data_IF_020334441105
#
_entry.id   IF_020334441105
#
_cell.length_a   1.000
_cell.length_b   1.000
_cell.length_c   1.000
_cell.angle_alpha   90.00
_cell.angle_beta   90.00
_cell.angle_gamma   90.00
#
_symmetry.space_group_name_H-M   'P 1'
#
loop_
_entity.id
_entity.type
_entity.pdbx_description
1 polymer ?
#
# COMPACT_ATOMS: atom_id res chain seq x y z
N UNK A 1 14.59 56.13 34.61
CA UNK A 1 13.15 55.36 34.84
C UNK A 1 13.08 54.54 33.92
N UNK A 2 12.86 52.90 34.46
CA UNK A 2 13.08 51.65 34.43
C UNK A 2 13.00 51.23 33.36
N UNK A 3 13.94 50.25 32.55
CA UNK A 3 13.62 49.55 31.40
C UNK A 3 13.58 48.02 32.27
N UNK A 4 12.57 47.87 33.11
CA UNK A 4 12.61 46.34 33.55
C UNK A 4 12.09 45.39 32.51
N UNK A 5 13.24 44.34 32.15
CA UNK A 5 12.50 42.94 32.15
C UNK A 5 11.29 42.35 31.07
N UNK A 6 11.78 42.68 29.99
CA UNK A 6 10.81 41.53 29.46
C UNK A 6 11.74 39.93 29.77
N UNK A 7 11.53 39.48 30.27
CA UNK A 7 11.49 38.08 30.76
C UNK A 7 11.17 36.89 29.33
N UNK A 8 11.88 36.80 28.67
CA UNK A 8 11.65 36.18 27.39
C UNK A 8 11.56 34.42 28.07
N UNK A 9 10.11 34.51 27.92
CA UNK A 9 10.18 32.69 28.84
C UNK A 9 10.33 31.92 27.47
N UNK A 10 11.67 31.68 27.31
CA UNK A 10 11.69 30.04 26.27
C UNK A 10 11.07 29.61 27.06
N UNK A 11 10.14 28.54 26.64
CA UNK A 11 9.08 28.25 27.27
C UNK A 11 10.12 26.53 26.16
N UNK A 12 10.44 26.13 26.98
CA UNK A 12 11.28 24.55 27.14
C UNK A 12 10.07 23.85 26.39
N UNK A 13 10.32 23.83 24.89
CA UNK A 13 9.70 22.67 24.08
C UNK A 13 10.69 21.22 24.84
N UNK A 14 9.83 20.71 26.01
CA UNK A 14 9.90 19.14 26.39
C UNK A 14 9.81 18.19 25.08
N UNK A 15 11.32 17.71 24.64
CA UNK A 15 11.11 16.82 23.73
C UNK A 15 9.90 15.57 24.02
N UNK A 16 9.31 15.96 22.94
CA UNK A 16 8.33 14.65 23.53
C UNK A 16 8.78 13.17 23.90
N UNK A 17 8.81 12.48 24.86
CA UNK A 17 9.55 11.14 24.60
C UNK A 17 8.95 10.49 23.45
N UNK A 18 9.69 9.83 23.02
CA UNK A 18 9.85 9.16 21.73
C UNK A 18 8.18 7.86 21.85
N UNK A 19 7.70 8.01 22.55
CA UNK A 19 6.56 7.51 22.60
C UNK A 19 5.29 7.95 23.14
N UNK A 20 5.55 9.48 23.35
CA UNK A 20 4.38 10.07 23.68
C UNK A 20 3.69 11.25 22.57
N UNK A 21 3.97 10.49 21.24
CA UNK A 21 3.96 10.97 20.29
C UNK A 21 2.56 10.12 18.97
N UNK A 22 2.72 8.81 19.26
CA UNK A 22 1.93 8.18 18.52
C UNK A 22 0.79 8.11 19.20
N UNK A 23 -0.66 7.45 17.86
CA UNK A 23 -2.38 7.49 18.24
C UNK A 23 -2.11 5.92 18.89
N UNK A 24 -2.64 5.76 19.93
CA UNK A 24 -2.62 4.61 20.48
C UNK A 24 -3.83 3.43 19.85
N UNK A 25 -4.82 4.21 19.00
CA UNK A 25 -5.91 3.58 18.79
C UNK A 25 -5.33 3.18 17.60
N UNK A 26 -4.37 3.72 16.21
CA UNK A 26 -4.25 3.44 15.32
C UNK A 26 -3.00 2.68 15.53
N UNK A 27 -1.95 2.63 16.49
CA UNK A 27 -1.03 1.42 16.75
C UNK A 27 -1.56 0.71 17.27
N UNK A 28 -2.99 -0.09 17.80
CA UNK A 28 -3.23 -0.47 18.03
C UNK A 28 -4.26 -1.61 17.00
N UNK A 29 -4.42 -1.12 16.27
CA UNK A 29 -5.43 -1.31 15.05
C UNK A 29 -4.40 -2.01 13.85
N UNK A 30 -3.32 -1.67 14.16
CA UNK A 30 -1.88 -1.91 13.12
C UNK A 30 -1.53 -3.66 13.36
N UNK A 31 -1.70 -3.17 14.92
CA UNK A 31 -0.69 -4.44 15.54
C UNK A 31 -1.72 -5.64 15.51
N UNK A 32 -2.91 -5.54 15.65
CA UNK A 32 -3.85 -6.47 15.31
C UNK A 32 -3.65 -6.99 14.42
N UNK A 33 -3.92 -6.46 12.99
CA UNK A 33 -3.67 -6.58 11.54
C UNK A 33 -2.39 -7.27 11.32
N UNK A 34 -1.41 -7.10 11.71
CA UNK A 34 0.22 -8.11 11.57
C UNK A 34 -0.33 -8.98 12.75
N UNK A 35 -0.86 -9.09 13.68
CA UNK A 35 -1.14 -10.24 14.14
C UNK A 35 -2.20 -11.40 13.41
N UNK A 36 -2.96 -10.97 13.02
CA UNK A 36 -4.12 -11.59 12.46
C UNK A 36 -2.95 -12.22 11.27
N UNK A 37 -2.23 -11.15 10.19
CA UNK A 37 -1.59 -11.46 9.16
C UNK A 37 -0.72 -12.93 9.25
N UNK A 38 0.18 -12.40 10.70
CA UNK A 38 1.34 -13.70 10.98
C UNK A 38 0.08 -14.92 10.87
N UNK A 39 -0.81 -15.16 12.06
CA UNK A 39 -1.52 -16.35 11.94
C UNK A 39 -1.92 -17.14 10.82
N UNK A 40 -2.94 -16.31 9.77
CA UNK A 40 -3.09 -16.71 8.40
C UNK A 40 -2.23 -17.12 7.52
N UNK A 41 -1.18 -16.07 7.04
CA UNK A 41 0.66 -16.58 6.63
C UNK A 41 0.94 -17.86 6.77
N UNK A 42 0.82 -18.12 8.10
CA UNK A 42 1.43 -19.23 8.73
C UNK A 42 0.30 -20.28 8.38
N UNK A 43 -0.77 -20.36 8.85
CA UNK A 43 -1.94 -20.99 8.28
C UNK A 43 -2.16 -21.78 6.70
N UNK A 44 -1.79 -20.78 6.20
CA UNK A 44 -1.79 -20.69 4.30
C UNK A 44 -0.34 -21.60 4.07
N UNK A 45 0.10 -21.72 4.93
CA UNK A 45 1.78 -22.42 4.02
C UNK A 45 2.39 -23.21 5.04
N UNK A 46 1.46 -23.75 6.03
CA UNK A 46 2.61 -24.76 7.28
C UNK A 46 2.43 -26.22 6.36
N UNK A 47 0.70 -26.58 6.24
CA UNK A 47 0.36 -28.03 5.77
C UNK A 47 0.75 -28.60 4.68
N UNK A 48 1.05 -27.66 3.17
CA UNK A 48 1.79 -27.92 2.08
C UNK A 48 3.38 -28.14 2.76
N UNK A 49 4.07 -27.27 3.14
CA UNK A 49 5.59 -27.56 3.57
C UNK A 49 5.42 -28.38 4.10
N UNK A 50 4.95 -28.60 5.36
CA UNK A 50 5.10 -30.25 5.69
C UNK A 50 5.22 -31.36 5.15
N UNK A 51 3.69 -31.35 4.36
CA UNK A 51 3.47 -32.73 3.28
C UNK A 51 4.87 -32.71 2.45
N UNK A 52 5.15 -32.09 1.90
CA UNK A 52 6.40 -31.85 0.99
C UNK A 52 8.21 -31.72 1.77
N UNK A 53 7.85 -32.42 2.94
CA UNK A 53 8.99 -32.85 4.02
C UNK A 53 9.89 -31.30 3.78
N UNK A 54 9.62 -29.93 3.53
CA UNK A 54 10.02 -28.36 4.14
C UNK A 54 9.80 -27.88 5.62
N UNK A 55 10.38 -27.37 5.67
CA UNK A 55 10.24 -26.39 7.06
C UNK A 55 8.42 -25.33 7.40
N UNK A 56 7.62 -26.09 7.88
CA UNK A 56 6.95 -25.50 7.89
C UNK A 56 6.25 -23.84 8.41
N UNK A 57 7.44 -23.85 9.61
CA UNK A 57 7.41 -22.44 9.83
C UNK A 57 8.56 -21.25 8.57
N UNK A 58 8.87 -21.81 8.17
CA UNK A 58 9.50 -20.92 6.54
C UNK A 58 9.08 -19.64 6.23
N UNK A 59 7.89 -19.38 6.21
CA UNK A 59 7.23 -18.22 5.77
C UNK A 59 6.57 -17.04 7.40
N UNK A 60 6.56 -18.41 8.01
CA UNK A 60 6.20 -17.63 9.61
C UNK A 60 7.57 -16.98 9.84
N UNK A 61 8.67 -17.50 10.27
CA UNK A 61 9.79 -16.54 10.36
C UNK A 61 10.68 -15.39 9.30
N UNK A 62 10.08 -15.84 8.24
CA UNK A 62 10.30 -14.93 7.35
C UNK A 62 9.15 -13.28 7.45
N UNK A 63 8.03 -13.89 7.53
CA UNK A 63 7.14 -12.92 8.03
C UNK A 63 7.27 -12.12 8.91
N UNK A 64 7.99 -13.01 10.01
CA UNK A 64 7.86 -11.80 11.50
C UNK A 64 9.32 -11.15 11.46
N UNK A 65 10.33 -11.41 10.75
CA UNK A 65 11.41 -10.75 9.98
C UNK A 65 10.64 -9.93 9.53
N UNK A 66 10.23 -9.94 8.59
CA UNK A 66 9.68 -8.47 7.58
C UNK A 66 8.91 -7.56 8.39
N UNK A 67 8.42 -8.31 9.81
CA UNK A 67 7.27 -7.35 10.26
C UNK A 67 8.40 -6.59 11.54
N UNK A 68 9.49 -6.65 12.13
CA UNK A 68 10.40 -6.72 12.89
C UNK A 68 11.34 -5.57 12.41
N UNK A 69 11.48 -5.22 10.64
CA UNK A 69 12.55 -5.03 9.48
C UNK A 69 11.05 -4.11 9.64
N UNK A 70 10.21 -3.74 9.35
CA UNK A 70 8.92 -3.00 8.58
C UNK A 70 8.62 -1.81 10.14
N UNK A 71 8.77 -2.39 11.30
CA UNK A 71 8.37 -1.85 12.75
C UNK A 71 9.73 -0.90 12.99
N UNK A 72 10.89 -1.23 12.92
CA UNK A 72 12.23 -0.42 12.83
C UNK A 72 12.10 0.72 11.87
N UNK A 73 11.51 0.27 10.37
CA UNK A 73 11.09 0.95 9.17
C UNK A 73 10.12 2.66 9.97
N UNK A 74 9.03 1.89 10.56
CA UNK A 74 7.95 2.61 11.25
C UNK A 74 8.76 3.80 12.28
N UNK A 75 8.98 2.89 13.27
CA UNK A 75 9.66 3.67 14.10
C UNK A 75 11.25 4.89 13.74
N UNK A 76 11.70 4.73 12.51
CA UNK A 76 12.91 5.49 12.11
C UNK A 76 11.52 6.67 11.50
N UNK A 77 11.06 6.51 10.54
CA UNK A 77 9.96 7.31 10.32
C UNK A 77 9.67 8.34 11.25
N UNK A 78 8.82 7.38 11.74
CA UNK A 78 8.04 8.42 13.10
C UNK A 78 8.96 9.65 13.78
N UNK A 79 10.52 9.04 14.32
CA UNK A 79 10.70 9.74 14.82
C UNK A 79 11.44 11.20 13.98
N UNK A 80 12.15 10.40 13.06
CA UNK A 80 12.76 11.38 12.18
C UNK A 80 11.45 12.76 11.53
N UNK A 81 11.89 13.73 11.84
CA UNK A 81 11.46 14.84 11.53
C UNK A 81 10.70 15.17 9.87
N UNK A 82 9.58 15.52 9.62
CA UNK A 82 9.19 15.12 8.48
C UNK A 82 9.26 16.23 7.25
N UNK A 83 9.97 17.27 8.33
CA UNK A 83 10.54 18.63 7.45
C UNK A 83 12.08 18.06 6.90
N UNK A 84 12.60 16.86 7.54
CA UNK A 84 13.81 16.67 6.92
C UNK A 84 13.19 15.73 5.67
N UNK A 85 12.17 15.12 5.67
CA UNK A 85 11.80 14.00 4.70
C UNK A 85 11.45 14.81 3.45
N UNK A 86 11.00 15.88 3.66
CA UNK A 86 10.31 17.58 3.01
C UNK A 86 11.70 17.65 1.85
N UNK A 87 12.77 18.08 2.62
CA UNK A 87 14.30 18.50 2.24
C UNK A 87 14.72 17.43 1.50
N UNK A 88 14.74 16.04 1.54
CA UNK A 88 15.39 14.91 1.22
C UNK A 88 14.37 14.00 -0.42
N UNK A 89 13.12 14.67 -0.15
CA UNK A 89 12.41 13.90 -0.94
C UNK A 89 13.05 14.20 -2.31
N UNK A 90 13.85 14.91 -3.34
CA UNK A 90 14.08 14.82 -4.22
C UNK A 90 15.14 13.84 -4.16
N UNK A 91 15.85 13.63 -3.92
CA UNK A 91 17.04 12.67 -3.12
C UNK A 91 16.32 11.35 -3.47
N UNK A 92 15.07 11.05 -2.64
CA UNK A 92 14.29 9.72 -2.23
C UNK A 92 13.77 9.64 -3.78
N UNK A 93 12.77 10.33 -4.53
CA UNK A 93 12.25 10.39 -6.18
C UNK A 93 13.32 9.83 -6.64
N UNK A 94 14.79 10.37 -7.17
CA UNK A 94 15.70 10.04 -8.16
C UNK A 94 15.83 8.63 -7.48
N UNK A 95 16.25 8.25 -6.29
CA UNK A 95 16.64 7.03 -5.85
C UNK A 95 15.82 6.08 -6.58
N UNK A 96 14.28 6.31 -5.88
CA UNK A 96 12.79 5.76 -6.66
C UNK A 96 13.20 5.22 -7.93
N UNK A 97 13.22 6.25 -8.98
CA UNK A 97 13.84 6.38 -10.52
C UNK A 97 14.42 5.63 -10.92
N UNK A 98 16.20 5.73 -9.99
CA UNK A 98 16.99 4.41 -10.58
C UNK A 98 16.66 3.05 -10.31
N UNK A 99 16.37 3.17 -9.54
CA UNK A 99 15.34 1.79 -8.92
C UNK A 99 14.37 0.62 -9.41
N UNK A 100 13.96 1.44 -10.13
CA UNK A 100 13.13 1.41 -10.89
C UNK A 100 12.72 1.13 -12.78
N UNK A 101 14.23 1.81 -12.94
CA UNK A 101 14.98 1.95 -13.90
C UNK A 101 15.61 0.36 -14.58
N UNK A 102 17.15 0.39 -13.28
CA UNK A 102 17.56 -0.59 -12.72
C UNK A 102 16.72 -2.17 -12.90
N UNK A 103 15.60 -2.39 -12.49
CA UNK A 103 14.92 -3.33 -12.20
C UNK A 103 14.50 -3.46 -14.29
N UNK A 104 14.27 -3.00 -14.81
CA UNK A 104 14.26 -3.66 -16.18
C UNK A 104 15.25 -3.91 -17.19
N UNK A 105 16.69 -3.79 -16.43
CA UNK A 105 17.68 -3.89 -16.74
C UNK A 105 17.79 -5.53 -17.02
N UNK A 106 17.86 -6.45 -18.29
CA UNK A 106 18.58 -7.99 -17.78
C UNK A 106 19.66 -8.12 -16.81
N UNK A 107 19.44 -9.22 -16.00
CA UNK A 107 20.32 -10.01 -15.04
C UNK A 107 20.52 -8.80 -13.91
N UNK A 108 19.42 -7.91 -13.76
CA UNK A 108 19.57 -7.05 -12.30
C UNK A 108 18.14 -7.34 -11.98
N UNK A 109 17.13 -7.47 -12.57
CA UNK A 109 15.42 -7.50 -12.29
C UNK A 109 15.26 -8.80 -12.46
N UNK A 110 14.24 -9.56 -11.95
CA UNK A 110 14.14 -11.21 -11.62
C UNK A 110 12.87 -11.08 -12.53
N UNK A 111 12.54 -11.81 -13.72
CA UNK A 111 10.93 -12.08 -14.28
C UNK A 111 10.04 -13.02 -13.60
N UNK A 112 9.64 -12.72 -13.30
CA UNK A 112 8.03 -13.82 -12.35
C UNK A 112 6.98 -13.23 -13.22
N UNK A 113 6.53 -14.46 -13.86
CA UNK A 113 4.91 -14.25 -14.63
C UNK A 113 5.17 -13.53 -15.38
N UNK A 114 5.85 -13.18 -16.27
CA UNK A 114 5.95 -12.03 -17.32
C UNK A 114 6.20 -10.74 -16.90
N UNK A 115 6.13 -10.60 -15.29
CA UNK A 115 6.60 -8.92 -15.27
C UNK A 115 8.01 -9.30 -14.61
N UNK A 116 8.73 -7.96 -14.97
CA UNK A 116 10.79 -8.12 -14.53
C UNK A 116 10.26 -7.06 -13.62
N UNK A 117 9.73 -6.75 -12.42
CA UNK A 117 9.80 -5.97 -10.68
C UNK A 117 10.54 -6.47 -9.52
N UNK A 118 11.27 -7.49 -9.73
CA UNK A 118 11.57 -7.48 -8.57
C UNK A 118 13.16 -7.80 -8.38
N UNK A 119 14.07 -7.36 -7.53
CA UNK A 119 15.76 -7.33 -7.36
C UNK A 119 15.62 -8.06 -6.05
N UNK A 120 16.49 -9.33 -6.69
CA UNK A 120 17.23 -10.69 -5.67
C UNK A 120 17.92 -9.87 -4.69
N UNK A 121 17.64 -9.89 -3.20
CA UNK A 121 18.27 -9.46 -1.82
C UNK A 121 19.36 -10.80 -2.46
N UNK A 122 20.58 -10.74 -0.72
CA UNK A 122 21.29 -11.54 -0.23
C UNK A 122 20.23 -12.39 0.70
N UNK A 123 20.33 -13.46 0.74
CA UNK A 123 19.37 -14.26 1.95
C UNK A 123 18.23 -15.11 1.41
N UNK A 124 17.87 -13.90 0.08
CA UNK A 124 16.97 -14.90 -0.80
C UNK A 124 15.47 -13.75 -0.06
N UNK A 125 16.21 -12.75 0.36
CA UNK A 125 14.96 -11.42 0.22
C UNK A 125 14.65 -10.80 -1.33
N UNK A 126 13.71 -10.32 -1.69
CA UNK A 126 13.49 -9.38 -2.71
C UNK A 126 12.70 -8.13 -2.16
N UNK A 127 13.18 -6.95 -3.57
CA UNK A 127 12.97 -5.79 -3.63
C UNK A 127 12.28 -5.49 -4.42
N UNK A 128 10.48 -4.97 -4.41
CA UNK A 128 10.08 -4.49 -5.44
C UNK A 128 10.10 -3.05 -5.32
N UNK A 129 10.89 -2.77 -6.29
CA UNK A 129 11.19 -1.20 -6.40
C UNK A 129 10.06 -0.19 -6.34
N UNK A 130 8.68 -0.57 -7.04
CA UNK A 130 7.29 -0.25 -6.96
C UNK A 130 6.56 0.02 -5.63
N UNK A 131 6.93 -0.67 -4.72
CA UNK A 131 6.76 -0.41 -3.85
C UNK A 131 7.01 0.99 -2.73
N UNK A 132 8.35 0.71 -2.74
CA UNK A 132 9.04 2.16 -2.88
C UNK A 132 8.47 3.42 -3.55
N UNK A 133 8.69 3.29 -4.77
CA UNK A 133 8.05 4.50 -5.33
C UNK A 133 6.78 4.98 -4.82
N UNK A 134 5.86 4.12 -4.58
CA UNK A 134 4.15 5.29 -3.61
C UNK A 134 4.69 5.60 -2.83
N UNK A 135 5.55 5.56 -2.23
CA UNK A 135 5.96 6.88 -1.13
C UNK A 135 6.74 7.62 -1.69
N UNK A 136 7.54 7.49 -2.39
CA UNK A 136 8.39 8.77 -3.59
C UNK A 136 7.36 9.77 -3.76
N UNK A 137 6.88 8.58 -4.39
CA UNK A 137 5.19 10.04 -5.08
C UNK A 137 4.52 10.60 -4.47
N UNK A 138 4.07 9.61 -3.49
CA UNK A 138 2.84 10.80 -2.23
C UNK A 138 3.65 11.71 -2.09
N UNK A 139 5.13 11.45 -1.05
CA UNK A 139 5.78 12.74 -0.75
C UNK A 139 6.21 13.53 -1.75
N UNK A 140 6.38 13.21 -2.57
CA UNK A 140 7.04 14.29 -4.29
C UNK A 140 5.92 15.05 -4.42
N UNK A 141 4.86 14.67 -4.57
CA UNK A 141 3.58 15.64 -4.76
C UNK A 141 3.29 16.37 -3.93
N UNK A 142 3.33 15.94 -2.80
CA UNK A 142 3.13 16.61 -1.47
C UNK A 142 3.66 17.96 -1.28
N UNK A 143 5.09 17.97 -1.49
CA UNK A 143 6.01 18.76 -1.40
C UNK A 143 5.81 20.09 -2.38
N UNK A 144 5.71 19.31 -4.15
CA UNK A 144 4.73 20.30 -4.49
C UNK A 144 3.45 21.13 -4.60
N UNK A 145 2.63 20.51 -4.37
CA UNK A 145 1.27 20.85 -4.06
C UNK A 145 1.08 21.75 -2.79
N UNK A 146 2.34 21.84 -1.69
CA UNK A 146 2.09 22.27 -0.77
C UNK A 146 3.45 23.46 -0.54
N UNK A 147 4.34 23.83 -1.44
CA UNK A 147 4.79 24.70 -1.36
C UNK A 147 3.71 25.94 -2.41
N UNK A 148 2.91 26.87 -1.61
CA UNK A 148 2.51 27.60 -2.23
C UNK A 148 3.03 28.87 -2.42
N UNK A 149 3.15 29.67 -3.68
CA UNK A 149 3.41 31.21 -4.12
C UNK A 149 2.62 32.03 -3.24
N UNK A 150 3.11 33.02 -2.52
CA UNK A 150 2.45 33.76 -1.60
C UNK A 150 0.93 34.46 -1.88
N UNK A 151 0.71 34.32 -2.68
CA UNK A 151 -0.29 35.11 -3.35
C UNK A 151 -1.74 34.29 -3.91
N UNK A 152 -1.85 33.00 -3.67
CA UNK A 152 -2.78 31.96 -4.03
C UNK A 152 -3.34 30.71 -2.67
N UNK A 153 -4.55 31.18 -2.20
CA UNK A 153 -4.99 30.04 -0.95
C UNK A 153 -5.09 28.32 -1.83
N UNK A 154 -5.08 28.17 -3.38
CA UNK A 154 -5.49 26.99 -3.96
C UNK A 154 -3.84 26.89 -4.87
N UNK A 155 -3.85 25.23 -5.23
CA UNK A 155 -2.75 25.12 -6.25
C UNK A 155 -3.03 25.46 -7.57
N UNK A 156 -2.28 26.36 -8.26
CA UNK A 156 -1.90 26.58 -9.66
C UNK A 156 -2.02 25.91 -10.74
N UNK A 157 -2.46 25.80 -11.70
CA UNK A 157 -2.15 25.16 -12.87
C UNK A 157 -0.99 24.50 -12.98
N UNK A 158 0.27 25.65 -12.26
CA UNK A 158 1.77 25.00 -13.16
C UNK A 158 2.17 24.00 -11.99
N UNK A 159 2.01 23.86 -10.49
CA UNK A 159 1.88 23.28 -9.83
C UNK A 159 1.86 21.34 -9.55
N UNK A 160 0.24 21.76 -10.06
CA UNK A 160 -0.36 20.25 -10.02
C UNK A 160 0.17 19.76 -12.08
N UNK A 161 0.83 20.44 -12.83
CA UNK A 161 1.99 20.25 -13.96
C UNK A 161 2.89 19.51 -13.38
N UNK A 162 3.58 20.09 -12.63
CA UNK A 162 4.52 19.56 -11.87
C UNK A 162 4.58 18.50 -11.24
N UNK A 163 3.32 18.82 -10.50
CA UNK A 163 3.62 17.41 -9.53
C UNK A 163 2.42 15.79 -10.17
N UNK A 164 2.28 16.40 -11.68
CA UNK A 164 1.67 15.43 -12.90
C UNK A 164 3.17 14.23 -13.16
N UNK A 165 3.85 15.58 -13.56
CA UNK A 165 5.15 15.11 -13.86
C UNK A 165 6.21 14.41 -12.91
N UNK A 166 5.97 14.02 -11.54
CA UNK A 166 6.74 13.83 -10.96
C UNK A 166 6.26 12.54 -10.49
N UNK A 167 4.85 12.31 -10.53
CA UNK A 167 3.69 10.83 -10.50
C UNK A 167 4.33 10.03 -11.62
N UNK A 168 4.21 10.97 -13.03
CA UNK A 168 3.90 10.14 -14.68
C UNK A 168 5.56 9.26 -14.82
N UNK A 169 6.59 10.13 -14.44
CA UNK A 169 7.81 9.02 -14.45
C UNK A 169 7.59 7.96 -13.83
N UNK A 170 7.50 7.62 -12.53
CA UNK A 170 7.40 6.26 -12.14
C UNK A 170 6.45 5.79 -12.68
N UNK A 171 5.38 6.30 -13.03
CA UNK A 171 4.37 5.27 -13.73
C UNK A 171 4.41 4.76 -14.91
N UNK A 172 5.32 5.52 -15.58
CA UNK A 172 5.40 5.21 -16.96
C UNK A 172 6.33 4.00 -16.85
N UNK A 173 7.34 3.97 -15.67
CA UNK A 173 8.36 3.03 -15.67
C UNK A 173 7.74 1.56 -14.94
N UNK A 174 7.07 1.83 -13.95
CA UNK A 174 5.67 0.64 -13.71
C UNK A 174 5.38 0.31 -14.34
N UNK A 175 4.55 0.62 -15.96
CA UNK A 175 4.06 0.50 -16.98
C UNK A 175 4.80 -0.39 -17.68
N UNK A 176 6.13 0.02 -17.52
CA UNK A 176 7.08 -0.68 -18.70
C UNK A 176 7.44 -2.08 -17.98
N UNK A 177 6.75 -2.57 -16.54
CA UNK A 177 6.93 -3.71 -15.86
C UNK A 177 5.57 -4.39 -15.27
N UNK A 178 4.91 -4.34 -16.42
CA UNK A 178 3.38 -5.14 -16.43
C UNK A 178 2.69 -5.22 -14.93
N UNK A 179 3.14 -4.21 -14.08
CA UNK A 179 2.33 -4.55 -12.84
C UNK A 179 1.29 -3.26 -12.50
N UNK A 180 -0.07 -3.41 -13.41
CA UNK A 180 -1.13 -2.74 -13.56
C UNK A 180 -1.70 -2.22 -12.16
N UNK A 181 -1.67 -3.54 -10.89
CA UNK A 181 -2.31 -3.43 -9.61
C UNK A 181 -1.41 -2.09 -9.07
N UNK A 182 -0.27 -1.99 -8.73
CA UNK A 182 0.17 -1.31 -8.43
C UNK A 182 -0.16 0.24 -8.91
N UNK A 183 -0.17 0.36 -10.37
CA UNK A 183 -0.37 1.80 -11.16
C UNK A 183 -2.12 2.33 -10.92
N UNK A 184 -2.86 1.22 -10.24
CA UNK A 184 -3.91 1.58 -10.19
C UNK A 184 -4.27 2.37 -8.82
N UNK A 185 -3.39 1.88 -7.48
CA UNK A 185 -3.30 2.02 -6.42
C UNK A 185 -2.17 3.82 -6.58
N UNK A 186 -1.53 3.68 -7.08
CA UNK A 186 -0.56 5.06 -7.49
C UNK A 186 -1.38 5.81 -8.26
N UNK A 187 -2.61 5.76 -9.01
CA UNK A 187 -3.43 6.65 -9.62
C UNK A 187 -4.42 7.14 -8.97
N UNK A 188 -5.08 6.72 -8.06
CA UNK A 188 -5.73 6.96 -7.26
C UNK A 188 -5.21 7.33 -6.17
N UNK A 189 -4.08 7.56 -5.33
CA UNK A 189 -3.25 8.27 -4.42
C UNK A 189 -3.04 9.59 -5.05
N UNK A 190 -2.37 10.16 -6.50
CA UNK A 190 -2.26 10.87 -7.46
C UNK A 190 -3.47 11.60 -7.39
N UNK A 191 -5.03 11.31 -8.18
CA UNK A 191 -5.98 11.89 -8.47
C UNK A 191 -6.70 12.91 -6.49
N UNK A 192 -6.54 11.43 -5.62
CA UNK A 192 -6.62 11.99 -4.58
C UNK A 192 -6.11 13.13 -4.29
N UNK A 193 -4.64 13.21 -3.80
CA UNK A 193 -3.76 14.14 -3.43
C UNK A 193 -4.21 15.77 -4.32
N UNK A 194 -4.36 15.48 -5.52
CA UNK A 194 -4.76 16.79 -6.21
C UNK A 194 -6.10 17.39 -6.13
N UNK A 195 -7.32 16.31 -5.85
CA UNK A 195 -8.59 16.59 -5.23
C UNK A 195 -8.15 17.81 -3.85
N UNK A 196 -7.44 17.06 -2.43
CA UNK A 196 -7.10 17.48 -1.42
C UNK A 196 -6.50 18.97 -1.61
N UNK A 197 -5.67 19.17 -3.07
CA UNK A 197 -4.70 20.11 -2.91
C UNK A 197 -5.03 21.99 -2.43
N UNK A 198 -6.37 21.48 -3.10
CA UNK A 198 -7.08 22.93 -3.57
C UNK A 198 -7.06 22.95 -5.13
N UNK A 199 -7.15 21.86 -6.07
CA UNK A 199 -7.07 22.49 -7.16
C UNK A 199 -7.88 22.01 -8.11
N UNK A 200 -8.18 23.16 -8.93
CA UNK A 200 -9.37 23.20 -9.92
C UNK A 200 -10.22 21.65 -10.47
N UNK A 201 -11.48 21.21 -9.99
CA UNK A 201 -11.88 20.46 -10.32
C UNK A 201 -11.92 19.72 -11.44
N UNK A 202 -11.22 20.08 -12.39
CA UNK A 202 -11.47 20.06 -13.89
C UNK A 202 -9.73 19.53 -14.39
N UNK A 203 -9.21 19.54 -13.37
CA UNK A 203 -8.03 18.55 -12.89
C UNK A 203 -8.24 16.98 -12.73
N UNK A 204 -9.11 17.10 -11.62
CA UNK A 204 -9.66 15.84 -11.02
C UNK A 204 -11.11 14.80 -11.83
N UNK A 205 -11.57 15.75 -12.50
CA UNK A 205 -12.38 15.07 -13.89
C UNK A 205 -11.60 14.79 -15.23
N UNK A 206 -10.51 15.54 -15.48
CA UNK A 206 -9.20 15.50 -16.17
C UNK A 206 -8.68 13.87 -16.81
N UNK A 207 -7.99 13.92 -15.14
CA UNK A 207 -7.57 12.66 -14.92
C UNK A 207 -8.41 11.62 -14.94
N UNK A 208 -9.27 11.39 -14.46
CA UNK A 208 -10.64 10.07 -14.87
C UNK A 208 -10.36 10.03 -15.95
N UNK A 209 -10.85 11.21 -17.15
CA UNK A 209 -11.10 11.17 -18.37
C UNK A 209 -9.83 10.00 -18.75
N UNK A 210 -8.76 10.85 -18.60
CA UNK A 210 -7.76 10.23 -19.30
C UNK A 210 -7.16 9.08 -18.89
N UNK A 211 -7.29 8.30 -17.35
CA UNK A 211 -7.36 7.51 -17.21
C UNK A 211 -8.48 6.24 -17.76
N UNK A 212 -9.54 6.28 -17.68
CA UNK A 212 -10.93 5.66 -18.54
C UNK A 212 -10.29 5.53 -20.23
N UNK A 213 -10.30 7.02 -20.72
CA UNK A 213 -10.13 6.51 -21.97
C UNK A 213 -8.70 6.09 -22.63
N UNK A 214 -7.74 6.20 -21.88
CA UNK A 214 -6.30 5.47 -22.11
C UNK A 214 -6.38 4.08 -21.60
N UNK A 215 -7.08 3.74 -20.38
CA UNK A 215 -6.86 2.20 -20.23
C UNK A 215 -8.02 1.68 -21.48
N UNK A 216 -8.88 1.97 -21.63
CA UNK A 216 -9.80 1.57 -23.02
C UNK A 216 -9.13 1.47 -24.16
N UNK A 217 -7.84 2.51 -24.72
CA UNK A 217 -6.86 2.64 -25.68
C UNK A 217 -6.02 1.90 -25.43
N UNK A 218 -5.66 1.95 -24.49
CA UNK A 218 -4.51 0.43 -24.22
C UNK A 218 -4.81 -0.76 -24.61
N UNK A 219 -6.31 -1.09 -24.43
CA UNK A 219 -6.33 -2.76 -24.77
C UNK A 219 -6.87 -2.57 -26.21
N UNK A 220 -7.32 -1.38 -26.87
CA UNK A 220 -7.88 -1.44 -28.07
C UNK A 220 -6.30 -1.55 -29.25
N UNK A 221 -5.17 -0.72 -28.88
CA UNK A 221 -3.93 -0.82 -29.28
C UNK A 221 -3.16 -2.47 -28.96
N UNK A 222 -3.31 -2.91 -28.46
CA UNK A 222 -2.25 -4.14 -27.83
C UNK A 222 -1.41 -4.12 -27.00
N UNK A 223 -1.27 -2.76 -26.10
CA UNK A 223 -0.22 -2.34 -25.69
C UNK A 223 0.10 -3.06 -23.92
N UNK A 224 -1.35 -3.38 -23.55
CA UNK A 224 -1.86 -4.93 -22.31
C UNK A 224 -1.49 -6.10 -23.20
N UNK A 225 -0.58 -6.28 -22.29
CA UNK A 225 -0.24 -8.14 -22.65
C UNK A 225 -1.32 -8.52 -22.59
N UNK A 226 -1.89 -10.04 -22.87
CA UNK A 226 -2.67 -10.67 -23.13
C UNK A 226 -2.99 -11.62 -21.88
N UNK A 227 -1.88 -12.11 -21.07
CA UNK A 227 -2.41 -12.16 -19.68
C UNK A 227 -3.04 -10.98 -18.54
N UNK A 228 -3.08 -9.76 -18.83
CA UNK A 228 -3.68 -8.90 -18.39
C UNK A 228 -4.92 -9.01 -18.73
N UNK A 229 -5.15 -8.99 -20.10
CA UNK A 229 -6.19 -8.94 -20.96
C UNK A 229 -7.39 -10.20 -20.31
N UNK A 230 -6.67 -11.46 -20.33
CA UNK A 230 -7.60 -12.92 -19.39
C UNK A 230 -7.80 -12.41 -18.46
N UNK A 231 -7.31 -11.76 -17.37
CA UNK A 231 -7.46 -11.28 -15.90
C UNK A 231 -8.92 -10.31 -16.47
N UNK A 232 -8.82 -9.51 -16.91
CA UNK A 232 -10.29 -8.66 -17.11
C UNK A 232 -11.44 -9.25 -17.65
N UNK A 233 -11.19 -10.11 -19.04
CA UNK A 233 -12.26 -11.41 -18.88
C UNK A 233 -12.51 -11.80 -18.52
N UNK A 234 -11.70 -12.59 -17.50
CA UNK A 234 -12.13 -13.93 -16.21
C UNK A 234 -12.78 -12.85 -15.13
N UNK A 235 -12.74 -11.63 -15.08
CA UNK A 235 -13.47 -10.95 -14.19
C UNK A 235 -15.01 -10.57 -14.57
N UNK A 236 -15.33 -10.61 -15.81
CA UNK A 236 -16.33 -10.51 -16.28
C UNK A 236 -17.16 -11.87 -16.98
N UNK A 237 -16.71 -12.79 -17.18
CA UNK A 237 -16.99 -13.93 -17.65
C UNK A 237 -15.91 -15.08 -16.72
N UNK A 238 -15.83 -15.89 -15.83
CA UNK A 238 -14.55 -16.56 -15.21
C UNK A 238 -14.88 -17.60 -16.35
N UNK A 239 -15.38 -18.34 -17.29
CA UNK A 239 -15.53 -19.49 -17.97
C UNK A 239 -14.97 -18.82 -19.37
N UNK A 240 -14.14 -18.03 -19.50
CA UNK A 240 -13.29 -17.47 -20.45
C UNK A 240 -11.94 -18.15 -20.55
N UNK A 241 -11.53 -17.90 -19.44
CA UNK A 241 -10.27 -18.21 -18.47
C UNK A 241 -10.01 -19.64 -17.43
N UNK A 242 -10.66 -20.86 -17.86
CA UNK A 242 -11.04 -21.67 -17.15
C UNK A 242 -10.22 -22.31 -16.00
N UNK A 243 -8.97 -22.16 -16.96
CA UNK A 243 -7.44 -23.27 -16.15
C UNK A 243 -6.52 -21.81 -15.62
N UNK A 244 -7.00 -20.92 -15.68
CA UNK A 244 -6.13 -19.63 -15.69
C UNK A 244 -6.99 -18.69 -14.17
N UNK A 245 -7.14 -17.14 -14.59
CA UNK A 245 -7.39 -16.19 -13.39
C UNK A 245 -8.70 -16.59 -13.14
N UNK A 246 -9.61 -17.50 -14.33
CA UNK A 246 -11.14 -17.64 -13.84
C UNK A 246 -11.00 -18.92 -12.82
N UNK A 247 -10.11 -19.49 -12.70
CA UNK A 247 -10.25 -21.14 -12.17
C UNK A 247 -10.14 -20.38 -10.24
N UNK A 248 -8.58 -19.36 -9.99
CA UNK A 248 -8.39 -18.95 -8.96
C UNK A 248 -9.68 -18.04 -8.54
N UNK A 249 -10.45 -17.07 -9.08
CA UNK A 249 -11.64 -16.58 -8.88
C UNK A 249 -12.90 -17.34 -8.24
N UNK A 250 -13.00 -18.54 -9.18
CA UNK A 250 -13.94 -19.35 -8.58
C UNK A 250 -13.38 -20.47 -7.54
N UNK A 251 -11.90 -20.63 -7.11
CA UNK A 251 -11.77 -21.53 -5.77
C UNK A 251 -11.39 -20.57 -5.04
N UNK A 252 -11.29 -19.11 -4.92
CA UNK A 252 -11.73 -18.01 -3.77
C UNK A 252 -12.99 -17.88 -3.69
N UNK A 253 -14.10 -18.00 -4.26
CA UNK A 253 -15.10 -17.58 -3.40
C UNK A 253 -15.24 -18.95 -2.81
N UNK A 254 -15.30 -20.32 -3.80
CA UNK A 254 -15.42 -21.54 -2.97
C UNK A 254 -14.82 -21.65 -1.34
N UNK A 255 -13.57 -21.21 -1.05
CA UNK A 255 -12.74 -20.83 -0.54
C UNK A 255 -13.34 -19.78 0.71
N UNK A 256 -13.84 -18.91 0.57
CA UNK A 256 -14.69 -17.90 1.35
C UNK A 256 -16.19 -18.45 2.07
N UNK A 257 -16.89 -19.33 0.80
CA UNK A 257 -17.92 -19.13 1.34
C UNK A 257 -18.11 -20.66 2.32
N UNK A 258 -16.90 -21.57 2.21
CA UNK A 258 -17.04 -22.54 2.63
C UNK A 258 -16.85 -22.48 4.59
N UNK A 259 -16.17 -21.02 5.09
CA UNK A 259 -16.42 -20.82 6.19
C UNK A 259 -17.41 -20.57 7.05
N UNK A 260 -18.75 -20.56 6.24
CA UNK A 260 -19.93 -19.73 6.82
C UNK A 260 -20.06 -18.48 7.79
N UNK A 261 -20.26 -18.29 9.20
CA UNK A 261 -20.53 -17.45 9.66
C UNK A 261 -19.53 -17.24 10.64
N UNK A 262 -18.76 -18.66 11.07
CA UNK A 262 -17.91 -18.57 12.95
C UNK A 262 -16.32 -19.22 11.73
N UNK A 263 -16.52 -19.77 10.60
CA UNK A 263 -15.28 -20.34 9.81
C UNK A 263 -15.27 -21.53 10.27
N UNK A 264 -14.34 -21.95 9.58
CA UNK A 264 -13.85 -24.04 9.44
C UNK A 264 -12.56 -24.18 11.23
N UNK A 265 -12.43 -22.84 11.69
CA UNK A 265 -11.10 -22.76 12.53
C UNK A 265 -9.83 -22.15 12.42
N UNK A 266 -9.16 -21.69 13.00
CA UNK A 266 -7.27 -21.15 12.65
C UNK A 266 -6.96 -23.39 12.61
N UNK A 267 -6.34 -23.21 10.85
CA UNK A 267 -5.43 -23.76 10.55
C UNK A 267 -6.22 -25.07 10.20
N UNK A 268 -7.53 -24.85 10.35
CA UNK A 268 -8.41 -26.51 10.06
C UNK A 268 -8.92 -26.24 8.64
N UNK A 269 -8.64 -25.23 7.92
CA UNK A 269 -9.41 -24.99 6.14
C UNK A 269 -9.01 -25.75 5.31
N UNK A 270 -9.86 -27.16 5.10
CA UNK A 270 -9.07 -27.72 3.97
C UNK A 270 -9.32 -27.38 3.00
N UNK A 271 -9.82 -25.74 1.81
CA UNK A 271 -9.76 -25.55 0.89
C UNK A 271 -8.02 -24.95 1.05
N UNK A 272 -7.55 -24.19 2.37
CA UNK A 272 -6.56 -23.50 2.78
C UNK A 272 -5.27 -24.94 2.52
N UNK A 273 -5.90 -25.86 3.69
CA UNK A 273 -4.46 -26.44 3.51
C UNK A 273 -4.71 -27.59 2.12
N UNK A 274 -5.35 -28.33 1.41
CA UNK A 274 -5.14 -28.17 -0.12
C UNK A 274 -4.83 -27.29 -1.07
N UNK A 275 -4.86 -26.03 -0.60
CA UNK A 275 -3.68 -24.89 -1.59
C UNK A 275 -4.34 -24.82 -3.06
N UNK A 276 -5.96 -25.18 -2.70
CA UNK A 276 -6.56 -24.73 -4.12
C UNK A 276 -6.36 -23.37 -4.42
N UNK A 277 -6.13 -22.52 -3.92
CA UNK A 277 -5.77 -21.27 -4.29
C UNK A 277 -4.97 -21.07 -4.18
N UNK A 278 -3.82 -20.71 -5.83
CA UNK A 278 -2.64 -20.15 -5.62
C UNK A 278 -2.38 -19.11 -4.83
N UNK A 279 -1.12 -18.95 -4.44
CA UNK A 279 -0.15 -17.40 -3.96
C UNK A 279 -1.36 -17.11 -2.59
N UNK A 280 -1.85 -17.93 -2.22
CA UNK A 280 -2.84 -17.54 -0.95
C UNK A 280 -2.24 -16.88 0.63
N UNK A 281 -1.06 -17.34 0.41
CA UNK A 281 -0.15 -16.18 1.37
C UNK A 281 0.16 -14.87 1.18
N UNK A 282 0.04 -14.34 -0.12
CA UNK A 282 0.19 -13.32 -0.73
C UNK A 282 -1.05 -12.42 -1.06
N UNK A 283 -1.42 -12.51 -2.49
CA UNK A 283 -2.58 -12.03 -2.84
C UNK A 283 -3.98 -12.04 -2.57
N UNK A 284 -4.21 -13.96 -2.27
CA UNK A 284 -5.14 -13.90 -1.59
C UNK A 284 -5.12 -14.23 -0.25
N UNK A 285 -4.56 -13.67 0.64
CA UNK A 285 -4.90 -14.34 2.31
C UNK A 285 -5.91 -14.13 2.91
N UNK A 286 -6.83 -13.00 2.23
CA UNK A 286 -7.97 -12.54 2.46
C UNK A 286 -9.36 -14.04 2.36
N UNK A 287 -8.71 -14.85 1.61
CA UNK A 287 -9.57 -16.28 1.57
C UNK A 287 -9.12 -17.16 2.10
N UNK A 288 -7.98 -17.60 3.03
CA UNK A 288 -7.71 -17.94 4.27
C UNK A 288 -8.09 -17.41 5.38
N UNK A 289 -8.71 -16.32 5.69
CA UNK A 289 -9.48 -15.47 6.65
C UNK A 289 -10.71 -15.76 6.34
N UNK A 290 -11.50 -15.81 5.32
CA UNK A 290 -12.68 -16.18 4.63
C UNK A 290 -13.14 -17.44 5.17
N UNK A 291 -12.62 -18.79 4.97
CA UNK A 291 -12.71 -20.17 5.32
C UNK A 291 -12.42 -20.35 6.98
N UNK A 292 -11.29 -19.66 7.80
CA UNK A 292 -10.98 -20.01 8.77
C UNK A 292 -11.52 -19.36 9.65
N UNK A 293 -11.70 -18.10 9.64
CA UNK A 293 -12.24 -17.32 10.79
C UNK A 293 -13.67 -17.11 10.32
N UNK A 294 -14.20 -17.05 9.00
CA UNK A 294 -15.64 -17.18 8.87
C UNK A 294 -15.88 -15.64 8.44
N UNK A 295 -17.21 -15.37 7.77
CA UNK A 295 -17.72 -13.93 8.04
C UNK A 295 -17.43 -12.88 9.19
N UNK A 296 -17.79 -13.51 10.41
CA UNK A 296 -17.21 -12.83 11.52
C UNK A 296 -15.81 -12.27 11.62
N UNK A 297 -14.94 -13.21 11.65
CA UNK A 297 -13.39 -12.85 11.84
C UNK A 297 -13.12 -11.98 10.35
N UNK A 298 -13.29 -11.86 9.22
CA UNK A 298 -13.34 -11.38 8.17
C UNK A 298 -13.56 -10.32 8.12
N UNK A 299 -15.03 -9.83 8.86
CA UNK A 299 -15.49 -8.85 9.06
C UNK A 299 -14.89 -7.95 9.80
N UNK A 300 -14.09 -8.55 10.99
CA UNK A 300 -13.53 -7.83 11.85
C UNK A 300 -12.26 -7.47 11.29
N UNK A 301 -11.41 -8.13 10.25
CA UNK A 301 -10.54 -7.42 9.64
C UNK A 301 -10.85 -6.44 9.06
N UNK A 302 -11.78 -6.15 8.30
CA UNK A 302 -12.75 -5.07 7.20
C UNK A 302 -12.70 -3.90 8.07
N UNK A 303 -13.29 -4.55 9.79
CA UNK A 303 -13.23 -3.07 10.73
C UNK A 303 -12.12 -2.72 11.68
N UNK A 304 -11.24 -3.55 11.14
CA UNK A 304 -9.74 -2.79 11.69
C UNK A 304 -9.54 -2.00 10.76
N UNK A 305 -9.37 -2.37 9.89
CA UNK A 305 -8.97 -0.94 8.07
C UNK A 305 -9.75 -0.17 8.57
N UNK A 306 -11.29 -0.07 8.83
CA UNK A 306 -12.09 1.06 8.54
C UNK A 306 -11.39 2.10 9.82
N UNK A 307 -10.93 1.00 11.08
CA UNK A 307 -10.39 2.00 12.45
C UNK A 307 -8.92 2.54 11.93
N UNK A 308 -8.25 1.84 11.00
CA UNK A 308 -7.20 2.57 10.27
C UNK A 308 -7.33 3.66 9.99
N UNK A 309 -8.17 3.70 8.58
CA UNK A 309 -8.83 4.63 7.73
C UNK A 309 -9.40 6.00 8.72
N UNK A 310 -10.10 5.39 9.21
CA UNK A 310 -10.57 6.64 10.20
C UNK A 310 -9.93 7.48 11.01
N UNK A 311 -8.88 6.67 11.65
CA UNK A 311 -7.88 7.46 12.41
C UNK A 311 -7.00 8.39 11.65
N UNK A 312 -6.23 7.28 10.56
CA UNK A 312 -5.40 8.30 9.61
C UNK A 312 -5.98 9.64 8.95
N UNK A 313 -7.34 9.92 8.47
CA UNK A 313 -7.80 10.50 8.13
C UNK A 313 -8.34 11.84 9.34
N UNK A 314 -8.78 11.49 10.69
CA UNK A 314 -8.35 12.33 11.51
C UNK A 314 -7.30 13.04 12.00
N UNK A 315 -5.55 12.20 11.22
CA UNK A 315 -5.06 12.95 12.07
C UNK A 315 -4.75 13.84 10.41
N UNK A 316 -4.75 13.32 9.10
CA UNK A 316 -5.10 14.51 8.23
C UNK A 316 -6.04 15.65 7.95
N UNK A 317 -7.06 15.87 9.02
CA UNK A 317 -7.80 16.78 9.17
C UNK A 317 -7.39 17.29 9.93
N UNK A 318 -6.53 17.22 11.08
CA UNK A 318 -6.46 17.68 12.15
C UNK A 318 -4.57 19.31 11.94
N UNK A 319 -4.24 18.29 10.81
CA UNK A 319 -3.24 18.60 10.23
C UNK A 319 -3.18 20.06 9.89
N UNK A 320 -2.06 20.91 10.99
CA UNK A 320 -1.89 22.45 10.48
C UNK A 320 -0.93 22.88 9.02
N UNK A 321 -0.14 21.66 8.72
CA UNK A 321 0.93 21.92 7.77
C UNK A 321 0.10 21.21 6.40
N UNK A 322 0.48 22.08 4.80
CA UNK A 322 -0.45 21.87 3.84
C UNK A 322 0.54 20.55 3.51
N UNK A 323 1.63 20.39 3.89
CA UNK A 323 2.62 19.52 3.12
C UNK A 323 2.18 17.44 3.81
N UNK A 324 2.25 17.84 5.40
CA UNK A 324 1.61 16.49 6.30
C UNK A 324 0.42 16.23 6.24
N UNK A 325 -0.83 17.37 5.79
CA UNK A 325 -2.23 16.80 5.39
C UNK A 325 -2.12 16.16 3.65
N UNK A 326 -1.19 16.36 2.93
CA UNK A 326 -1.16 15.57 1.73
C UNK A 326 -0.48 14.18 1.33
N UNK A 327 0.39 14.16 2.48
CA UNK A 327 1.49 13.19 2.89
C UNK A 327 -0.18 11.76 3.36
N UNK A 328 -0.53 12.18 4.23
CA UNK A 328 -1.38 11.99 5.10
C UNK A 328 -2.74 11.00 4.37
N UNK A 329 -3.08 12.34 2.87
CA UNK A 329 -4.21 11.85 2.40
C UNK A 329 -3.59 11.10 0.86
N UNK A 330 -2.72 10.93 0.88
CA UNK A 330 -2.39 10.13 -0.37
C UNK A 330 -1.79 8.54 0.36
N UNK A 331 -1.32 8.37 1.68
CA UNK A 331 -1.48 7.28 2.11
C UNK A 331 -2.36 6.97 2.79
N UNK A 332 -3.44 7.45 2.94
CA UNK A 332 -4.94 7.23 3.22
C UNK A 332 -5.57 6.60 1.61
N UNK A 333 -5.32 7.20 0.97
CA UNK A 333 -5.99 6.64 -0.64
C UNK A 333 -5.13 5.21 -1.22
N UNK A 334 -3.91 5.52 -0.42
CA UNK A 334 -2.98 3.84 -0.91
C UNK A 334 -3.47 2.98 -0.16
N UNK A 335 -3.79 2.95 0.98
CA UNK A 335 -3.89 2.06 1.93
C UNK A 335 -5.46 1.78 1.62
N UNK A 336 -6.76 2.33 2.04
CA UNK A 336 -8.07 2.26 1.61
C UNK A 336 -8.06 1.83 -0.34
N UNK A 337 -7.71 1.78 -1.28
CA UNK A 337 -7.36 1.25 -2.22
C UNK A 337 -7.29 0.07 -2.47
N UNK A 338 -6.10 0.08 -1.85
CA UNK A 338 -5.06 -1.29 -2.03
C UNK A 338 -5.60 -2.32 -0.73
N UNK A 339 -6.73 -2.32 0.11
CA UNK A 339 -7.19 -2.85 0.56
C UNK A 339 -8.27 -3.41 -0.04
N UNK A 340 -9.10 -2.44 -0.33
CA UNK A 340 -10.63 -2.46 -1.28
C UNK A 340 -10.48 -3.87 -2.49
N UNK A 341 -8.96 -3.13 -2.79
CA UNK A 341 -8.57 -4.40 -4.36
C UNK A 341 -8.45 -5.67 -4.04
N UNK A 342 -7.62 -5.34 -2.91
CA UNK A 342 -7.45 -7.11 -2.75
C UNK A 342 -8.53 -7.90 -1.90
N UNK A 343 -8.85 -7.15 -1.25
CA UNK A 343 -10.75 -7.82 -0.59
C UNK A 343 -11.24 -8.17 -1.94
N UNK A 344 -11.72 -6.72 -2.25
CA UNK A 344 -12.83 -7.28 -3.75
C UNK A 344 -12.43 -8.12 -4.76
N UNK A 345 -10.83 -8.32 -4.88
CA UNK A 345 -10.88 -9.12 -6.55
C UNK A 345 -11.04 -10.58 -5.50
N UNK A 346 -10.46 -10.74 -4.12
CA UNK A 346 -10.93 -12.60 -3.60
C UNK A 346 -12.60 -12.23 -3.64
N UNK A 347 -13.09 -11.62 -3.24
CA UNK A 347 -14.78 -11.93 -3.25
C UNK A 347 -15.44 -11.73 -4.83
N UNK A 348 -14.31 -11.31 -5.94
CA UNK A 348 -15.07 -11.25 -7.81
C UNK A 348 -15.63 -10.09 -7.98
N UNK A 349 -15.06 -8.90 -6.79
CA UNK A 349 -16.65 -7.71 -6.93
C UNK A 349 -14.89 -6.97 -8.26
N UNK A 350 -13.68 -6.79 -8.35
CA UNK A 350 -12.53 -6.14 -8.38
C UNK A 350 -12.04 -7.33 -9.55
N UNK A 351 -10.96 -6.86 -10.76
CA UNK A 351 -10.27 -7.53 -11.58
C UNK A 351 -8.90 -8.26 -10.56
N UNK A 352 -8.95 -9.19 -10.85
CA UNK A 352 -7.32 -9.39 -10.56
C UNK A 352 -6.54 -8.85 -11.00
N UNK A 353 -5.77 -8.36 -9.78
CA UNK A 353 -4.22 -7.51 -9.60
C UNK A 353 -3.13 -8.28 -9.62
N UNK A 354 -3.52 -8.78 -7.89
CA UNK A 354 -2.34 -9.39 -7.18
C UNK A 354 -1.27 -8.67 -6.64
N UNK A 355 -2.68 -7.73 -5.83
CA UNK A 355 -2.09 -6.89 -4.83
C UNK A 355 -2.07 -7.35 -3.67
N UNK A 356 -1.11 -7.45 -2.56
CA UNK A 356 -1.14 -7.51 -1.45
C UNK A 356 -2.33 -6.93 -0.56
N UNK A 357 -2.68 -7.71 0.10
CA UNK A 357 -3.24 -7.02 1.74
C UNK A 357 -2.05 -6.18 2.75
N UNK A 358 -2.34 -4.86 3.10
CA UNK A 358 -1.06 -4.06 3.36
C UNK A 358 -1.06 -4.56 4.84
N UNK A 359 -0.02 -4.98 5.81
CA UNK A 359 0.20 -5.48 7.04
C UNK A 359 -0.30 -6.86 7.65
N UNK A 360 -1.19 -7.39 6.95
CA UNK A 360 -1.51 -8.76 6.07
C UNK A 360 -1.11 -9.78 5.32
N UNK A 361 -0.98 -9.59 4.09
CA UNK A 361 -0.42 -10.59 3.10
C UNK A 361 0.78 -10.58 3.70
N UNK A 362 1.69 -12.47 3.34
CA UNK A 362 3.03 -11.90 3.29
C UNK A 362 4.17 -11.16 1.92
N UNK A 363 4.64 -10.71 2.06
CA UNK A 363 5.63 -9.82 1.43
C UNK A 363 6.16 -9.00 1.85
N UNK A 364 8.32 -8.48 1.68
CA UNK A 364 8.94 -7.66 2.50
C UNK A 364 8.88 -6.40 2.15
N UNK A 365 8.83 -6.04 0.66
CA UNK A 365 8.56 -5.11 0.38
C UNK A 365 7.65 -4.22 0.21
N UNK A 366 6.54 -4.88 0.25
CA UNK A 366 4.91 -4.46 0.72
C UNK A 366 4.67 -4.10 2.12
N UNK A 367 5.48 -5.02 3.43
CA UNK A 367 5.56 -4.64 4.19
C UNK A 367 6.41 -3.80 5.09
N UNK A 368 7.17 -3.49 4.47
CA UNK A 368 8.40 -2.40 4.66
C UNK A 368 7.33 -0.90 4.18
N UNK A 369 7.34 -0.74 2.67
CA UNK A 369 6.10 0.40 2.35
C UNK A 369 5.35 0.54 2.91
N UNK A 370 4.53 -0.01 3.55
CA UNK A 370 3.14 0.20 4.36
C UNK A 370 3.48 0.56 5.72
N UNK A 371 4.44 -0.39 6.11
CA UNK A 371 5.01 0.46 7.41
C UNK A 371 5.90 1.45 7.65
N UNK A 372 6.31 2.13 6.57
CA UNK A 372 6.62 3.60 6.40
C UNK A 372 6.13 4.65 5.88
N UNK A 373 4.60 4.40 5.25
CA UNK A 373 3.41 4.82 5.41
C UNK A 373 2.85 4.74 6.52
N UNK A 374 2.57 3.90 7.78
CA UNK A 374 2.26 4.39 9.07
C UNK A 374 2.58 5.10 9.50
N UNK A 375 4.43 4.60 9.59
CA UNK A 375 5.17 5.61 10.54
C UNK A 375 4.73 7.48 10.21
N UNK A 376 4.40 7.39 8.77
CA UNK A 376 4.61 9.22 8.32
C UNK A 376 3.19 9.04 9.00
N UNK A 377 2.27 8.81 8.97
CA UNK A 377 1.14 9.03 9.80
C UNK A 377 1.56 9.48 11.44
N UNK A 378 2.07 8.67 12.01
CA UNK A 378 2.55 8.67 13.53
C UNK A 378 3.13 10.00 13.37
N UNK A 379 4.15 10.37 12.23
CA UNK A 379 4.98 11.27 12.53
C UNK A 379 4.51 12.33 12.44
N UNK A 380 3.23 12.80 11.39
CA UNK A 380 2.03 13.97 11.71
C UNK A 380 1.28 14.03 12.49
N UNK A 381 0.84 13.16 13.11
CA UNK A 381 0.05 12.72 14.42
C UNK A 381 0.73 13.54 15.39
N UNK A 382 2.01 13.28 15.61
CA UNK A 382 3.13 13.39 16.96
C UNK A 382 3.58 14.82 16.86
N UNK A 383 3.64 15.93 15.57
CA UNK A 383 4.04 16.96 15.76
C UNK A 383 2.66 17.93 15.62
N UNK A 384 1.53 17.19 14.99
CA UNK A 384 0.17 18.09 15.60
C UNK A 384 0.12 18.86 16.62
N UNK A 385 1.25 18.12 17.91
CA UNK A 385 0.39 18.51 19.34
C UNK A 385 1.87 19.25 19.89
N UNK A 386 2.40 20.07 19.10
CA UNK A 386 3.52 20.54 19.26
C UNK A 386 3.74 21.89 18.79
#
# INVERSE_FOLDING_TARGET
MSLASQRINYRKSSRPSAFAGFDPILTIAVGLLLIMGTLLVYSATRNWYAANGLDPEYYLKRHVINILIGSLLAWGTTVIDYRLLRAYTPILWIISVIALTAVLIPGIGDERNGARAWIGLPFGFQLQPAELAKISIIVGMSLILSERTHDSDAAQHRDVMQALIVAAIPILLIAAQPDMGTIFIISIAVVTIIAVSGAPMRWVVGLILVAVIGSFAAVKVGVVNDYQVKRLQAFVDPNLDAQGSGYQLRQARITIGSGGLVGTGLFNGPQTSGRFVPEQQTDFIFTVAGEELGFLGSGFIIILYLIVLMRAFGIARRSSDPYGKLVCTGVIAWFAFQAFENIGMTLGMMPMTGVPLPFVSYGGSSMFATMIGFGLLQNVHARHRG
#
